data_IF_236515266078
#
_entry.id   IF_236515266078
#
_cell.length_a   1.000
_cell.length_b   1.000
_cell.length_c   1.000
_cell.angle_alpha   90.00
_cell.angle_beta   90.00
_cell.angle_gamma   90.00
#
_symmetry.space_group_name_H-M   'P 1'
#
loop_
_entity.id
_entity.type
_entity.pdbx_description
1 polymer ?
#
# COMPACT_ATOMS: atom_id res chain seq x y z
N UNK A 1 61.88 24.37 4.10
CA UNK A 1 61.19 24.00 2.73
C UNK A 1 61.31 22.80 2.52
N UNK A 2 60.31 22.10 2.06
CA UNK A 2 59.00 22.56 1.02
C UNK A 2 57.80 21.53 1.26
N UNK A 3 56.33 22.51 1.88
CA UNK A 3 54.94 22.11 0.47
C UNK A 3 54.51 20.90 1.53
N UNK A 4 53.11 21.51 2.17
CA UNK A 4 51.83 21.15 1.55
C UNK A 4 51.50 20.30 1.07
N UNK A 5 50.33 19.18 1.35
CA UNK A 5 49.03 18.28 0.72
C UNK A 5 49.48 17.24 1.17
N UNK A 6 47.91 16.61 2.44
CA UNK A 6 47.12 16.50 1.62
C UNK A 6 45.96 16.29 2.32
N UNK A 7 45.19 17.99 2.76
CA UNK A 7 44.01 18.47 3.18
C UNK A 7 43.04 17.74 2.04
N UNK A 8 42.90 16.45 1.32
CA UNK A 8 42.22 15.71 0.02
C UNK A 8 41.78 14.34 0.26
N UNK A 9 41.87 14.17 1.46
CA UNK A 9 41.35 12.40 1.81
C UNK A 9 40.00 12.75 1.83
N UNK A 10 39.68 12.99 0.87
CA UNK A 10 38.13 12.54 0.37
C UNK A 10 36.79 13.18 0.91
N UNK A 11 36.39 14.04 0.72
CA UNK A 11 34.94 14.76 0.05
C UNK A 11 33.92 13.35 -0.64
N UNK A 12 35.22 13.03 -1.30
CA UNK A 12 34.40 12.12 -2.09
C UNK A 12 33.74 10.75 -1.18
N UNK A 13 34.49 10.08 -0.40
CA UNK A 13 33.87 9.39 0.80
C UNK A 13 32.55 9.79 1.60
N UNK A 14 32.41 11.59 2.05
CA UNK A 14 31.36 11.69 2.36
C UNK A 14 30.23 12.24 1.55
N UNK A 15 30.43 12.32 0.42
CA UNK A 15 29.56 12.14 -0.61
C UNK A 15 29.21 10.95 -1.19
N UNK A 16 30.10 10.08 -1.34
CA UNK A 16 29.73 8.47 -1.46
C UNK A 16 28.60 8.18 -0.03
N UNK A 17 28.96 8.50 1.34
CA UNK A 17 27.95 7.96 1.94
C UNK A 17 26.89 8.92 2.00
N UNK A 18 26.95 10.25 1.54
CA UNK A 18 25.34 11.12 1.25
C UNK A 18 24.59 10.80 0.41
N UNK A 19 24.95 9.83 -0.77
CA UNK A 19 24.94 9.59 -1.97
C UNK A 19 24.41 8.43 -1.47
N UNK A 20 24.73 7.60 -0.77
CA UNK A 20 23.92 5.97 -0.26
C UNK A 20 22.90 6.35 0.58
N UNK A 21 22.75 7.33 1.45
CA UNK A 21 21.72 7.54 2.36
C UNK A 21 21.15 8.49 1.02
N UNK A 22 21.03 8.94 0.58
CA UNK A 22 20.29 9.62 -0.76
C UNK A 22 19.29 8.60 -1.59
N UNK A 23 20.05 7.20 -1.96
CA UNK A 23 19.02 6.09 -2.24
C UNK A 23 18.42 5.06 -0.72
N UNK A 24 17.85 6.00 -0.03
CA UNK A 24 16.60 5.60 0.79
C UNK A 24 15.83 6.03 0.05
N UNK A 25 15.29 5.70 -1.52
CA UNK A 25 14.33 5.46 -2.06
C UNK A 25 13.13 5.63 -0.46
N UNK A 26 12.15 6.07 -0.49
CA UNK A 26 10.85 5.69 -0.25
C UNK A 26 10.32 4.86 -0.96
N UNK A 27 11.03 3.78 -0.83
CA UNK A 27 10.34 2.24 -1.38
C UNK A 27 8.77 2.56 -0.27
N UNK A 28 7.78 2.53 -1.23
CA UNK A 28 6.32 2.44 -0.92
C UNK A 28 6.42 0.89 -0.36
N UNK A 29 6.73 0.60 0.45
CA UNK A 29 6.61 -0.96 1.09
C UNK A 29 4.66 -1.64 0.94
N UNK A 30 4.30 -1.51 0.44
CA UNK A 30 3.00 -1.91 0.31
C UNK A 30 2.67 -2.85 1.57
N UNK A 31 2.13 -2.16 2.57
CA UNK A 31 1.78 -3.53 3.77
C UNK A 31 0.54 -3.94 3.87
N UNK A 32 0.60 -4.97 3.63
CA UNK A 32 -0.51 -6.06 3.74
C UNK A 32 -1.56 -5.70 4.79
N UNK A 33 -2.74 -5.23 4.65
CA UNK A 33 -3.84 -4.76 5.67
C UNK A 33 -4.68 -5.92 5.70
N UNK A 34 -5.50 -6.18 6.78
CA UNK A 34 -6.62 -7.26 6.83
C UNK A 34 -7.85 -6.44 7.66
N UNK A 35 -9.20 -6.81 6.94
CA UNK A 35 -10.16 -6.33 8.12
C UNK A 35 -11.22 -7.15 8.54
N UNK A 36 -11.08 -6.61 9.96
CA UNK A 36 -11.79 -7.26 11.15
C UNK A 36 -13.09 -6.81 11.76
N UNK A 37 -13.99 -7.63 11.66
CA UNK A 37 -15.38 -7.44 11.97
C UNK A 37 -15.80 -7.51 13.36
N UNK A 38 -15.30 -6.46 14.06
CA UNK A 38 -15.66 -6.24 15.54
C UNK A 38 -16.95 -6.31 16.24
N UNK A 39 -17.81 -7.50 16.80
CA UNK A 39 -19.11 -7.36 17.46
C UNK A 39 -18.73 -6.42 19.10
N UNK A 40 -19.72 -5.73 19.38
CA UNK A 40 -19.37 -5.40 20.72
C UNK A 40 -20.77 -4.98 21.44
N UNK A 41 -20.98 -5.19 22.95
CA UNK A 41 -22.18 -4.66 23.72
C UNK A 41 -22.36 -3.25 23.72
N UNK A 42 -21.40 -2.36 23.55
CA UNK A 42 -21.43 -1.06 23.87
C UNK A 42 -20.65 -0.44 23.35
N UNK A 43 -20.88 0.50 22.51
CA UNK A 43 -19.83 1.50 21.50
C UNK A 43 -19.28 2.75 23.00
N UNK A 44 -19.52 2.41 23.46
CA UNK A 44 -18.62 3.62 24.69
C UNK A 44 -17.43 3.32 24.75
N UNK A 45 -16.65 2.14 24.32
CA UNK A 45 -15.42 1.72 24.65
C UNK A 45 -14.84 1.74 23.57
N UNK A 46 -15.21 2.35 22.42
CA UNK A 46 -14.84 2.34 20.89
C UNK A 46 -13.58 3.28 21.13
N UNK A 47 -13.04 4.14 22.11
CA UNK A 47 -11.65 4.51 22.47
C UNK A 47 -10.30 3.65 22.18
N UNK A 48 -10.85 2.46 22.45
CA UNK A 48 -10.15 1.28 23.11
C UNK A 48 -9.81 0.59 22.25
N UNK A 49 -11.10 0.27 20.99
CA UNK A 49 -10.38 -0.21 19.52
C UNK A 49 -9.44 0.35 18.79
N UNK A 50 -9.73 1.89 18.91
CA UNK A 50 -8.42 2.76 18.03
C UNK A 50 -7.30 2.26 18.44
N UNK A 51 -6.49 2.05 19.51
CA UNK A 51 -5.61 1.73 19.82
C UNK A 51 -5.12 0.17 18.93
N UNK A 52 -6.05 -0.69 18.60
CA UNK A 52 -5.71 -1.92 17.40
C UNK A 52 -5.04 -1.49 16.40
N UNK A 53 -6.11 -0.85 15.67
CA UNK A 53 -6.04 -0.59 14.13
C UNK A 53 -6.66 0.84 13.83
N UNK A 54 -6.79 0.57 12.53
CA UNK A 54 -7.86 1.45 11.65
C UNK A 54 -8.70 1.68 12.00
N UNK A 55 -9.65 2.00 12.36
CA UNK A 55 -11.69 2.52 12.39
C UNK A 55 -11.96 2.80 11.52
N UNK A 56 -12.50 1.91 10.02
CA UNK A 56 -12.96 2.41 9.36
C UNK A 56 -14.51 2.44 9.38
N UNK A 57 -15.46 2.13 9.74
CA UNK A 57 -16.58 2.22 10.33
C UNK A 57 -17.25 1.41 11.46
N UNK A 58 -18.30 1.87 12.03
CA UNK A 58 -19.28 2.04 13.24
C UNK A 58 -20.90 2.28 13.12
N UNK A 59 -21.40 1.19 13.20
CA UNK A 59 -22.18 0.43 13.39
C UNK A 59 -22.88 1.22 14.73
N UNK A 60 -23.64 2.15 14.91
CA UNK A 60 -24.80 2.75 15.85
C UNK A 60 -25.56 1.55 16.01
N UNK A 61 -26.50 1.31 15.09
CA UNK A 61 -27.57 0.36 15.39
C UNK A 61 -27.05 -1.27 15.75
N UNK A 62 -26.49 -1.69 14.72
CA UNK A 62 -26.11 -3.28 14.81
C UNK A 62 -24.89 -3.29 16.15
N UNK A 63 -24.70 -2.20 16.44
CA UNK A 63 -23.16 -2.09 17.37
C UNK A 63 -22.23 -3.27 17.09
N UNK A 64 -21.58 -2.94 15.58
CA UNK A 64 -20.17 -3.75 14.87
C UNK A 64 -18.87 -2.25 14.85
N UNK A 65 -17.76 -3.31 14.52
CA UNK A 65 -17.06 -1.70 14.13
C UNK A 65 -16.40 -2.53 13.07
N UNK A 66 -15.84 -2.21 12.04
CA UNK A 66 -14.72 -2.55 10.80
C UNK A 66 -13.71 -1.78 11.27
N UNK A 67 -12.67 -2.42 11.34
CA UNK A 67 -11.12 -2.36 11.87
C UNK A 67 -10.44 -3.03 10.78
N UNK A 68 -9.36 -1.78 10.40
CA UNK A 68 -8.10 -2.63 9.29
C UNK A 68 -6.83 -2.73 10.70
N UNK A 69 -6.49 -3.77 10.69
CA UNK A 69 -4.77 -4.47 11.10
C UNK A 69 -3.95 -4.82 10.06
N UNK A 70 -2.87 -4.88 10.24
CA UNK A 70 -1.61 -5.42 9.08
C UNK A 70 -1.69 -6.52 9.78
N UNK A 71 -1.54 -7.15 7.99
CA UNK A 71 -1.71 -8.38 8.07
C UNK A 71 -0.87 -9.51 8.99
N UNK A 72 0.62 -9.15 9.37
CA UNK A 72 1.21 -9.84 10.57
C UNK A 72 1.02 -9.91 11.74
N UNK A 73 0.26 -9.13 11.94
CA UNK A 73 0.01 -8.80 13.58
C UNK A 73 -1.37 -9.41 14.00
N UNK A 74 -2.28 -9.77 12.93
CA UNK A 74 -3.77 -10.24 12.88
C UNK A 74 -3.92 -10.79 13.78
N UNK A 75 -3.49 -12.04 14.19
CA UNK A 75 -3.92 -13.80 15.15
C UNK A 75 -3.56 -12.62 16.55
N UNK A 76 -2.71 -12.26 16.53
CA UNK A 76 -2.46 -11.47 17.97
C UNK A 76 -2.99 -10.69 18.32
N UNK A 77 -3.66 -9.42 17.65
CA UNK A 77 -4.46 -8.54 17.53
C UNK A 77 -6.20 -9.44 18.13
N UNK A 78 -6.16 -10.30 17.11
CA UNK A 78 -7.50 -10.71 17.55
C UNK A 78 -7.71 -11.57 18.98
N UNK A 79 -6.76 -12.31 19.68
CA UNK A 79 -6.67 -12.73 20.17
C UNK A 79 -6.94 -11.87 21.75
N UNK A 80 -6.23 -10.67 21.80
CA UNK A 80 -6.15 -9.24 22.86
C UNK A 80 -7.37 -9.05 22.49
N UNK A 81 -8.11 -9.15 21.39
CA UNK A 81 -9.66 -8.27 21.24
C UNK A 81 -10.79 -9.03 21.73
N UNK A 82 -10.68 -10.33 21.36
CA UNK A 82 -11.56 -11.29 22.45
C UNK A 82 -11.67 -11.35 23.71
N UNK A 83 -10.09 -11.04 24.55
CA UNK A 83 -10.08 -10.97 25.89
C UNK A 83 -10.95 -10.03 26.35
N UNK A 84 -10.97 -8.78 25.19
CA UNK A 84 -12.27 -7.23 25.85
C UNK A 84 -13.38 -7.46 26.60
N UNK A 85 -13.99 -7.10 27.92
CA UNK A 85 -15.02 -7.82 28.20
C UNK A 85 -16.00 -6.75 27.71
N UNK A 86 -15.92 -6.28 26.67
CA UNK A 86 -16.96 -5.36 26.25
C UNK A 86 -17.33 -6.20 24.25
N UNK A 87 -16.39 -6.67 24.34
CA UNK A 87 -16.12 -7.29 22.81
C UNK A 87 -17.11 -8.13 22.75
N UNK A 88 -17.30 -8.99 22.21
CA UNK A 88 -18.75 -10.09 21.96
C UNK A 88 -18.07 -11.00 21.00
N UNK A 89 -17.21 -10.74 19.61
CA UNK A 89 -17.21 -11.55 19.16
C UNK A 89 -16.31 -10.82 18.03
N UNK A 90 -15.13 -11.04 17.24
CA UNK A 90 -14.58 -11.03 16.39
C UNK A 90 -14.47 -11.81 14.91
N UNK A 91 -14.36 -11.28 13.94
CA UNK A 91 -14.26 -12.10 12.63
C UNK A 91 -13.32 -11.69 11.25
N UNK A 92 -12.56 -12.46 11.02
CA UNK A 92 -11.26 -11.75 10.33
C UNK A 92 -12.07 -12.07 8.78
N UNK A 93 -11.72 -11.03 7.84
CA UNK A 93 -11.80 -10.78 6.63
C UNK A 93 -11.46 -12.23 6.18
N UNK A 94 -11.68 -12.73 5.24
CA UNK A 94 -11.48 -13.94 4.57
C UNK A 94 -10.83 -13.23 2.83
N UNK A 95 -11.24 -12.02 2.74
CA UNK A 95 -11.16 -11.40 1.18
C UNK A 95 -9.59 -11.76 0.73
N UNK A 96 -8.63 -11.59 1.82
CA UNK A 96 -6.65 -11.54 1.14
C UNK A 96 -6.42 -13.19 0.86
N UNK A 97 -7.56 -13.81 1.39
CA UNK A 97 -6.82 -15.62 1.28
C UNK A 97 -7.69 -15.81 -0.22
N UNK A 98 -8.52 -15.37 -1.17
CA UNK A 98 -9.08 -15.50 -2.13
C UNK A 98 -8.26 -15.34 -3.24
N UNK A 99 -8.11 -16.59 -4.24
CA UNK A 99 -6.87 -16.45 -4.95
C UNK A 99 -8.16 -15.68 -6.25
N UNK A 100 -8.07 -14.58 -6.98
CA UNK A 100 -8.61 -13.98 -7.58
C UNK A 100 -8.08 -14.55 -9.20
N UNK A 101 -7.17 -15.19 -9.59
CA UNK A 101 -6.86 -16.00 -10.81
C UNK A 101 -7.47 -16.84 -11.32
N UNK A 102 -9.00 -16.01 -11.69
CA UNK A 102 -9.26 -16.70 -12.82
C UNK A 102 -8.49 -17.49 -14.08
N UNK A 103 -7.77 -17.70 -14.57
CA UNK A 103 -6.91 -17.67 -15.50
C UNK A 103 -7.29 -18.88 -16.02
N UNK A 104 -7.68 -20.12 -15.30
CA UNK A 104 -7.67 -21.63 -15.17
C UNK A 104 -9.35 -21.77 -15.27
N UNK A 105 -9.97 -21.03 -14.77
CA UNK A 105 -11.39 -21.73 -14.38
C UNK A 105 -12.45 -21.00 -15.51
N UNK A 106 -12.30 -20.02 -16.07
CA UNK A 106 -13.24 -19.75 -17.03
C UNK A 106 -12.55 -20.33 -18.34
N UNK A 107 -13.28 -21.84 -18.85
CA UNK A 107 -12.59 -22.05 -19.86
C UNK A 107 -12.41 -21.69 -21.63
N UNK A 108 -12.65 -19.99 -21.51
CA UNK A 108 -12.60 -19.19 -22.47
C UNK A 108 -11.54 -18.58 -22.55
N UNK A 109 -10.25 -18.73 -22.39
CA UNK A 109 -8.98 -18.19 -23.24
C UNK A 109 -8.66 -18.48 -24.50
N UNK A 110 -9.36 -18.34 -25.64
CA UNK A 110 -9.05 -17.83 -26.84
C UNK A 110 -8.13 -17.19 -26.69
N UNK A 111 -7.07 -17.09 -26.82
CA UNK A 111 -5.74 -16.82 -26.53
C UNK A 111 -5.74 -15.99 -28.33
N UNK A 112 -6.23 -14.65 -27.79
CA UNK A 112 -6.04 -14.16 -29.43
C UNK A 112 -4.56 -13.55 -28.86
N UNK A 113 -4.06 -14.07 -29.76
CA UNK A 113 -2.41 -13.38 -29.88
C UNK A 113 -2.89 -12.15 -30.39
N UNK A 114 -2.66 -11.18 -29.69
CA UNK A 114 -2.76 -9.49 -30.06
C UNK A 114 -1.51 -9.61 -31.67
N UNK A 115 -2.05 -9.72 -32.71
CA UNK A 115 -1.09 -9.06 -34.01
C UNK A 115 -0.70 -7.84 -33.03
N UNK A 116 0.51 -7.57 -33.34
CA UNK A 116 1.09 -6.41 -33.09
C UNK A 116 0.47 -5.16 -34.31
N UNK A 117 -0.45 -4.53 -33.30
CA UNK A 117 -1.37 -3.31 -34.27
C UNK A 117 -0.24 -2.73 -34.42
N UNK A 118 -0.19 -2.33 -35.86
CA UNK A 118 0.92 -1.57 -36.35
C UNK A 118 0.39 0.02 -36.53
N UNK A 119 0.15 0.76 -35.10
CA UNK A 119 -0.14 2.21 -35.66
C UNK A 119 0.88 2.77 -36.41
N UNK A 120 0.73 3.37 -37.69
CA UNK A 120 0.67 4.21 -38.01
C UNK A 120 0.28 5.51 -37.76
N UNK A 121 1.36 6.43 -37.10
CA UNK A 121 1.86 7.91 -36.99
C UNK A 121 1.26 8.69 -37.78
N UNK A 122 0.43 8.95 -37.83
CA UNK A 122 -0.16 9.90 -38.99
C UNK A 122 0.60 11.04 -38.38
N UNK A 123 1.54 11.34 -38.80
CA UNK A 123 2.12 12.80 -38.86
C UNK A 123 1.36 13.78 -39.98
N UNK A 124 0.65 14.62 -38.64
CA UNK A 124 -0.15 15.66 -38.89
C UNK A 124 0.82 16.79 -39.08
N UNK A 125 1.04 17.55 -40.48
CA UNK A 125 1.79 19.27 -40.33
C UNK A 125 1.04 20.19 -39.97
N UNK A 126 1.50 20.18 -38.81
CA UNK A 126 1.37 21.66 -38.51
C UNK A 126 1.68 22.67 -38.98
N UNK A 127 0.69 23.43 -39.97
CA UNK A 127 1.16 24.39 -40.45
C UNK A 127 0.93 25.61 -39.86
N UNK A 128 1.65 26.10 -39.29
CA UNK A 128 1.69 27.70 -38.64
C UNK A 128 1.59 28.60 -39.45
N UNK A 129 0.65 29.26 -38.94
CA UNK A 129 -0.12 30.56 -39.77
C UNK A 129 0.90 31.92 -39.51
N UNK A 130 1.81 32.37 -40.96
CA UNK A 130 2.53 33.54 -40.62
C UNK A 130 1.97 34.29 -40.08
N UNK A 131 1.97 34.64 -39.15
CA UNK A 131 1.44 36.04 -38.42
C UNK A 131 2.29 37.47 -39.19
N UNK A 132 1.40 37.99 -40.23
CA UNK A 132 1.77 39.17 -40.93
C UNK A 132 1.91 40.44 -39.89
N UNK A 133 3.00 41.08 -39.19
CA UNK A 133 3.24 42.44 -38.49
C UNK A 133 2.37 43.41 -39.31
#
# INVERSE_FOLDING_TARGET
>A
MPVIHFLNLQKEDVEVVVMLVKEVEDTLELVPRRGLVVWVYSLKQLKNLRRFGYVHHVSKKMKYVVLYVDDIDVDQKVEKLEKQFFVRSVEKSMRPDINMDFDNRLGNKEVIEAEPLEFEEQKTEIRLAEFVE
#
